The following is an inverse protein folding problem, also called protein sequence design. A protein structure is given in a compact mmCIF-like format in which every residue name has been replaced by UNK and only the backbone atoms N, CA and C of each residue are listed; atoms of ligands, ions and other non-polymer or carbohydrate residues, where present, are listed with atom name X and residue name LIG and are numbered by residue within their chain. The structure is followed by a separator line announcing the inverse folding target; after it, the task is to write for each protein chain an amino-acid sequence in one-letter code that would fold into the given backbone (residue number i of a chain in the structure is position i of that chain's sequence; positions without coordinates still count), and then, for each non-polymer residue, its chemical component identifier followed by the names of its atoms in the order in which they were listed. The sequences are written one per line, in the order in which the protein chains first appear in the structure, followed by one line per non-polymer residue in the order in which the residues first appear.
data_IF_752320634361
#
_entry.id   IF_752320634361
#
_cell.length_a   1.000
_cell.length_b   1.000
_cell.length_c   1.000
_cell.angle_alpha   90.00
_cell.angle_beta   90.00
_cell.angle_gamma   90.00
#
_symmetry.space_group_name_H-M   'P 1'
#
loop_
_entity.id
_entity.type
_entity.pdbx_description
1 polymer ?
#
# COMPACT_ATOMS: atom_id res chain seq x y z
N UNK A 1 -31.84 11.13 4.45
CA UNK A 1 -31.62 9.99 3.34
C UNK A 1 -31.18 8.83 4.54
N UNK A 2 -31.40 7.75 4.36
CA UNK A 2 -31.49 6.40 5.77
C UNK A 2 -29.99 6.05 5.63
N UNK A 3 -29.82 5.65 6.73
CA UNK A 3 -28.49 4.83 6.11
C UNK A 3 -28.29 3.55 5.91
N UNK A 4 -29.31 2.95 5.66
CA UNK A 4 -29.47 1.70 5.05
C UNK A 4 -29.85 1.60 3.93
N UNK A 5 -29.57 2.67 3.19
CA UNK A 5 -29.64 2.61 1.10
C UNK A 5 -28.52 2.25 0.70
N UNK A 6 -26.88 2.39 1.65
CA UNK A 6 -25.89 2.48 0.52
C UNK A 6 -25.46 1.28 1.39
N UNK A 7 -26.27 0.36 2.27
CA UNK A 7 -25.87 -1.08 2.46
C UNK A 7 -26.45 -2.19 1.59
N UNK A 8 -27.95 -2.09 1.55
CA UNK A 8 -28.74 -2.27 0.59
C UNK A 8 -27.69 -2.78 -0.75
N UNK A 9 -27.58 -1.56 -1.33
CA UNK A 9 -26.08 -1.57 -1.96
C UNK A 9 -25.47 -2.35 -2.57
N UNK A 10 -24.67 -2.74 -1.33
CA UNK A 10 -23.53 -3.49 -1.29
C UNK A 10 -23.90 -4.84 -1.03
N UNK A 11 -25.17 -5.28 -0.21
CA UNK A 11 -25.14 -6.44 0.19
C UNK A 11 -25.65 -7.17 -1.26
N UNK A 12 -26.71 -6.55 -2.24
CA UNK A 12 -27.38 -6.52 -3.53
C UNK A 12 -25.97 -7.15 -4.54
N UNK A 13 -25.24 -6.25 -4.06
CA UNK A 13 -23.65 -6.33 -4.87
C UNK A 13 -22.73 -7.69 -4.81
N UNK A 14 -23.07 -7.90 -3.53
CA UNK A 14 -22.40 -8.99 -2.95
C UNK A 14 -22.83 -10.12 -3.15
N UNK A 15 -24.09 -10.47 -3.12
CA UNK A 15 -24.82 -11.50 -3.49
C UNK A 15 -25.03 -12.18 -4.51
N UNK A 16 -24.88 -10.84 -5.34
CA UNK A 16 -24.33 -11.36 -7.03
C UNK A 16 -22.90 -11.74 -7.36
N UNK A 17 -21.89 -11.93 -6.61
CA UNK A 17 -20.88 -11.92 -6.71
C UNK A 17 -20.75 -13.51 -5.83
N UNK A 18 -21.30 -13.66 -4.76
CA UNK A 18 -21.83 -15.02 -4.44
C UNK A 18 -22.61 -16.20 -5.10
N UNK A 19 -23.13 -15.55 -6.07
CA UNK A 19 -23.69 -16.46 -7.00
C UNK A 19 -22.73 -16.63 -8.54
N UNK A 20 -21.86 -15.84 -8.62
CA UNK A 20 -20.74 -16.16 -9.56
C UNK A 20 -19.35 -16.79 -8.60
N UNK A 21 -19.47 -17.26 -7.64
CA UNK A 21 -18.65 -17.92 -6.84
C UNK A 21 -17.03 -17.37 -6.66
N UNK A 22 -17.39 -15.96 -6.41
CA UNK A 22 -16.21 -15.30 -6.12
C UNK A 22 -15.71 -15.37 -4.66
N UNK A 23 -14.83 -15.44 -4.25
CA UNK A 23 -14.45 -16.64 -2.72
C UNK A 23 -14.17 -15.36 -1.56
N UNK A 24 -14.34 -13.94 -2.17
CA UNK A 24 -14.65 -12.94 -0.72
C UNK A 24 -15.63 -12.37 -0.85
N UNK A 25 -16.44 -13.46 -1.52
CA UNK A 25 -18.19 -12.79 -1.14
C UNK A 25 -18.81 -13.17 -0.22
N UNK A 26 -18.77 -14.25 0.93
CA UNK A 26 -19.06 -14.79 1.75
C UNK A 26 -18.23 -14.03 2.67
N UNK A 27 -17.07 -14.46 2.98
CA UNK A 27 -16.33 -13.12 3.66
C UNK A 27 -16.81 -11.48 3.76
N UNK A 28 -17.08 -11.36 2.66
CA UNK A 28 -17.65 -9.85 2.66
C UNK A 28 -18.84 -9.31 3.64
N UNK A 29 -19.66 -10.67 2.95
CA UNK A 29 -21.45 -10.51 3.98
C UNK A 29 -20.83 -10.50 5.10
N UNK A 30 -20.39 -11.58 5.77
CA UNK A 30 -20.17 -11.72 7.26
C UNK A 30 -19.49 -10.74 7.96
N UNK A 31 -18.34 -10.07 7.20
CA UNK A 31 -17.69 -8.53 7.30
C UNK A 31 -18.96 -7.25 7.44
N UNK A 32 -19.73 -7.69 6.70
CA UNK A 32 -20.31 -6.52 6.79
C UNK A 32 -21.56 -6.27 7.31
N UNK A 33 -21.94 -7.58 8.07
CA UNK A 33 -22.94 -8.48 9.10
C UNK A 33 -22.35 -8.17 10.50
N UNK A 34 -21.13 -7.89 10.48
CA UNK A 34 -20.11 -7.16 11.50
C UNK A 34 -20.41 -6.41 12.22
N UNK A 35 -20.49 -6.35 13.83
CA UNK A 35 -20.95 -4.91 14.66
C UNK A 35 -19.68 -3.99 14.89
N UNK A 36 -18.45 -4.83 14.15
CA UNK A 36 -17.47 -4.28 13.67
C UNK A 36 -17.25 -3.05 12.55
N UNK A 37 -18.08 -3.64 11.80
CA UNK A 37 -17.91 -2.93 9.96
C UNK A 37 -18.95 -2.13 10.32
N UNK A 38 -18.59 -0.44 10.06
CA UNK A 38 -19.68 0.56 10.35
C UNK A 38 -19.21 1.63 8.97
N UNK A 39 -20.40 2.12 8.33
CA UNK A 39 -20.45 2.32 6.93
C UNK A 39 -21.17 3.69 7.22
N UNK A 40 -20.18 5.06 7.03
CA UNK A 40 -20.73 6.34 7.65
C UNK A 40 -20.56 6.96 6.20
N UNK A 41 -21.90 7.83 6.00
CA UNK A 41 -22.07 8.84 5.39
C UNK A 41 -21.70 10.23 6.02
N UNK A 42 -20.20 10.33 5.17
CA UNK A 42 -20.05 12.02 5.75
C UNK A 42 -20.36 13.18 4.77
N UNK A 43 -20.50 14.87 4.97
CA UNK A 43 -20.62 15.84 4.24
C UNK A 43 -19.55 15.97 3.48
N UNK A 44 -18.65 15.93 3.05
CA UNK A 44 -17.28 16.42 2.78
C UNK A 44 -16.60 17.56 3.31
N UNK A 45 -17.39 18.78 3.86
CA UNK A 45 -17.05 19.55 4.25
C UNK A 45 -16.34 19.64 6.04
N UNK A 46 -17.19 18.36 6.53
CA UNK A 46 -17.37 17.84 7.66
C UNK A 46 -16.71 16.35 8.00
N UNK A 47 -15.96 15.66 7.29
CA UNK A 47 -15.70 14.72 7.09
C UNK A 47 -14.13 14.41 8.19
N UNK A 48 -13.41 15.91 7.98
CA UNK A 48 -12.32 15.66 8.50
C UNK A 48 -11.10 14.98 7.29
N UNK A 49 -11.27 14.24 6.19
CA UNK A 49 -10.76 14.18 4.99
C UNK A 49 -9.65 14.66 3.61
N UNK A 50 -10.93 15.71 4.07
CA UNK A 50 -10.12 16.59 2.73
C UNK A 50 -8.86 16.85 3.22
N UNK A 51 -8.04 17.04 4.33
CA UNK A 51 -6.42 17.33 4.80
C UNK A 51 -6.15 15.94 3.70
N UNK A 52 -6.33 14.76 4.34
CA UNK A 52 -5.53 13.70 4.09
C UNK A 52 -5.83 12.98 2.64
N UNK A 53 -7.03 13.24 1.73
CA UNK A 53 -7.39 13.63 0.72
C UNK A 53 -6.63 14.19 -0.05
N UNK A 54 -5.65 14.99 0.02
CA UNK A 54 -5.12 16.01 -0.69
C UNK A 54 -4.41 15.58 -1.21
N UNK A 55 -3.61 14.61 -0.79
CA UNK A 55 -2.03 14.43 -1.08
C UNK A 55 -1.96 12.63 -1.49
N UNK A 56 -3.47 11.83 -2.13
CA UNK A 56 -3.89 10.98 -2.15
C UNK A 56 -2.34 10.94 -4.16
N UNK A 57 -2.61 9.44 -3.96
CA UNK A 57 -1.73 9.39 -5.38
C UNK A 57 -2.76 8.70 -6.13
N UNK A 58 -3.16 9.62 -7.60
CA UNK A 58 -4.07 9.43 -8.41
C UNK A 58 -3.94 10.14 -9.60
N UNK A 59 -4.92 10.10 -10.14
CA UNK A 59 -5.00 10.88 -11.63
C UNK A 59 -5.43 12.31 -11.31
N UNK A 60 -4.81 12.94 -12.27
CA UNK A 60 -5.39 13.89 -12.06
C UNK A 60 -7.10 14.37 -12.05
N UNK A 61 -7.96 13.59 -13.29
CA UNK A 61 -9.25 13.90 -13.29
C UNK A 61 -9.60 13.20 -11.57
N UNK A 62 -9.23 12.18 -10.95
CA UNK A 62 -9.41 11.22 -9.75
C UNK A 62 -9.34 12.53 -8.38
N UNK A 63 -8.05 12.95 -8.21
CA UNK A 63 -7.98 14.10 -7.68
C UNK A 63 -8.77 15.31 -7.74
N UNK A 64 -9.36 15.88 -8.84
CA UNK A 64 -10.64 16.70 -9.20
C UNK A 64 -11.65 16.16 -8.36
N UNK A 65 -12.18 15.11 -9.08
CA UNK A 65 -13.31 14.53 -8.70
C UNK A 65 -13.74 14.24 -7.00
N UNK A 66 -12.17 14.15 -6.18
CA UNK A 66 -12.16 13.98 -4.52
C UNK A 66 -12.85 15.42 -4.53
N UNK A 67 -11.96 16.36 -4.92
CA UNK A 67 -11.80 17.76 -4.47
C UNK A 67 -13.29 18.21 -4.86
N UNK A 68 -14.13 17.49 -5.64
CA UNK A 68 -15.47 18.48 -6.20
C UNK A 68 -16.82 17.21 -5.16
N UNK A 69 -16.46 16.12 -4.18
CA UNK A 69 -17.00 15.72 -3.50
C UNK A 69 -17.98 15.98 -2.69
N UNK A 70 -19.47 15.45 -2.62
CA UNK A 70 -20.15 16.54 -1.69
C UNK A 70 -20.12 15.31 -0.23
N UNK A 71 -20.05 14.41 -0.34
CA UNK A 71 -19.93 13.06 0.80
C UNK A 71 -19.00 12.12 0.47
N UNK A 72 -18.50 11.81 1.22
CA UNK A 72 -17.55 10.59 1.76
C UNK A 72 -18.54 9.94 2.45
N UNK A 73 -18.30 8.39 1.68
CA UNK A 73 -18.95 7.16 2.57
C UNK A 73 -17.20 6.66 3.00
N UNK A 74 -17.49 6.59 4.54
CA UNK A 74 -16.40 5.78 5.26
C UNK A 74 -16.42 4.44 5.70
N UNK A 75 -15.96 3.37 5.07
CA UNK A 75 -15.69 2.14 5.64
C UNK A 75 -15.14 1.78 6.61
N UNK A 76 -15.15 1.45 7.46
CA UNK A 76 -14.67 1.02 8.86
C UNK A 76 -14.75 -0.38 9.27
N UNK A 77 -13.88 -1.37 9.16
CA UNK A 77 -13.69 -2.48 9.43
C UNK A 77 -12.62 -2.71 10.50
N UNK A 78 -13.21 -4.55 11.34
CA UNK A 78 -11.99 -4.83 12.32
C UNK A 78 -10.89 -5.19 11.14
N UNK A 79 -9.56 -4.44 11.57
CA UNK A 79 -8.10 -5.23 11.43
C UNK A 79 -7.33 -6.20 12.52
N UNK A 80 -7.77 -7.03 13.12
CA UNK A 80 -6.92 -8.14 13.79
C UNK A 80 -5.46 -8.41 12.76
N UNK A 81 -4.95 -8.14 13.49
CA UNK A 81 -3.21 -8.62 13.15
C UNK A 81 -3.26 -10.26 12.23
N UNK A 82 -4.25 -11.22 13.60
CA UNK A 82 -4.25 -12.65 12.59
C UNK A 82 -4.71 -12.71 11.42
N UNK A 83 -5.76 -11.95 11.32
CA UNK A 83 -6.97 -12.04 10.37
C UNK A 83 -6.43 -11.44 8.55
N UNK A 84 -5.25 -10.57 8.77
CA UNK A 84 -4.40 -10.38 7.45
C UNK A 84 -3.59 -11.16 7.23
N UNK A 85 -3.57 -10.91 5.54
CA UNK A 85 -4.54 -9.30 4.66
C UNK A 85 -5.60 -9.70 4.50
N UNK A 86 -6.50 -10.87 4.72
CA UNK A 86 -7.85 -11.54 4.41
C UNK A 86 -8.67 -10.39 5.05
N UNK A 87 -9.14 -9.57 6.17
CA UNK A 87 -9.70 -8.73 6.31
C UNK A 87 -9.97 -7.62 5.83
N UNK A 88 -8.38 -7.08 5.41
CA UNK A 88 -8.49 -5.93 4.76
C UNK A 88 -8.84 -6.15 3.03
N UNK A 89 -8.65 -7.52 2.45
CA UNK A 89 -9.01 -7.56 0.89
C UNK A 89 -10.58 -7.93 1.28
N UNK A 90 -11.53 -8.36 2.01
CA UNK A 90 -12.80 -8.25 2.13
C UNK A 90 -13.16 -6.56 2.49
N UNK A 91 -12.43 -5.95 2.96
CA UNK A 91 -13.02 -4.59 3.26
C UNK A 91 -12.81 -3.87 2.37
N UNK A 92 -11.55 -3.88 1.07
CA UNK A 92 -11.46 -3.13 -0.01
C UNK A 92 -12.86 -3.89 -0.99
N UNK A 93 -13.33 -4.93 -1.53
CA UNK A 93 -14.13 -5.25 -2.09
C UNK A 93 -15.34 -4.76 -1.60
N UNK A 94 -15.51 -5.19 -0.24
CA UNK A 94 -17.10 -4.09 0.03
C UNK A 94 -17.05 -2.50 -0.54
N UNK A 95 -15.71 -1.82 0.07
CA UNK A 95 -15.72 -0.55 -0.61
C UNK A 95 -15.85 -0.49 -2.00
N UNK A 96 -15.53 -1.30 -2.62
CA UNK A 96 -15.43 -1.50 -4.11
C UNK A 96 -16.75 -1.70 -4.37
N UNK A 97 -17.51 -2.65 -3.99
CA UNK A 97 -19.06 -2.94 -4.44
C UNK A 97 -19.83 -1.10 -4.28
N UNK A 98 -19.21 -0.69 -3.11
CA UNK A 98 -20.32 0.71 -2.96
C UNK A 98 -19.64 1.53 -3.95
N UNK A 99 -18.27 1.61 -4.57
CA UNK A 99 -17.77 2.78 -5.16
C UNK A 99 -18.40 2.33 -6.63
N UNK A 100 -18.68 1.16 -6.98
CA UNK A 100 -18.98 0.57 -8.59
C UNK A 100 -20.67 1.26 -8.36
N UNK A 101 -21.31 0.62 -7.13
CA UNK A 101 -23.17 0.89 -7.18
C UNK A 101 -23.39 2.25 -6.83
N UNK A 102 -22.10 2.83 -6.55
CA UNK A 102 -22.61 4.72 -6.42
C UNK A 102 -21.94 5.38 -7.42
N UNK A 103 -21.43 5.16 -8.64
CA UNK A 103 -20.41 5.92 -8.95
C UNK A 103 -19.43 6.38 -8.80
N UNK A 104 -19.28 5.95 -7.74
CA UNK A 104 -17.80 6.87 -7.03
C UNK A 104 -16.51 6.42 -7.14
N UNK A 105 -15.50 6.97 -6.59
CA UNK A 105 -14.03 6.88 -6.41
C UNK A 105 -13.74 6.00 -4.97
N UNK A 106 -13.05 4.91 -5.20
CA UNK A 106 -12.49 4.03 -4.36
C UNK A 106 -11.16 4.20 -3.85
N UNK A 107 -10.99 4.95 -2.75
CA UNK A 107 -9.63 5.83 -2.21
C UNK A 107 -9.13 4.61 -1.21
N UNK A 108 -8.36 4.18 -1.10
CA UNK A 108 -7.18 3.72 0.07
C UNK A 108 -6.85 4.82 1.03
N UNK A 109 -6.97 5.11 2.05
CA UNK A 109 -6.26 6.20 2.75
C UNK A 109 -5.26 5.70 3.57
N UNK A 110 -4.83 3.92 3.86
CA UNK A 110 -4.11 3.92 4.05
C UNK A 110 -2.77 3.64 3.47
N UNK A 111 -2.68 3.66 2.60
CA UNK A 111 -2.26 3.28 0.96
C UNK A 111 -1.89 4.95 0.42
N UNK A 112 -2.86 5.40 0.85
CA UNK A 112 -3.09 7.11 0.27
C UNK A 112 -3.41 7.52 -1.08
N UNK A 113 -3.48 6.07 -1.69
CA UNK A 113 -4.01 5.67 -3.52
C UNK A 113 -5.63 5.89 -3.47
N UNK A 114 -5.54 6.53 -4.82
CA UNK A 114 -6.64 5.89 -5.78
C UNK A 114 -6.85 4.44 -6.00
N UNK A 115 -7.60 3.62 -5.76
CA UNK A 115 -7.81 2.20 -6.75
C UNK A 115 -8.17 2.35 -8.18
N UNK A 116 -7.87 1.70 -8.68
CA UNK A 116 -8.32 1.66 -10.38
C UNK A 116 -9.91 1.21 -9.82
N UNK A 117 -10.67 2.27 -10.77
CA UNK A 117 -11.73 1.94 -11.43
C UNK A 117 -12.39 0.64 -12.14
N UNK A 118 -12.75 -0.35 -11.29
CA UNK A 118 -12.91 -1.81 -11.70
C UNK A 118 -14.05 -2.30 -11.15
N UNK A 119 -15.16 -3.09 -11.84
CA UNK A 119 -15.86 -4.01 -11.19
C UNK A 119 -15.57 -4.64 -10.07
N UNK A 120 -16.76 -4.94 -8.92
CA UNK A 120 -16.61 -5.88 -7.63
C UNK A 120 -16.17 -7.58 -8.10
N UNK A 121 -16.34 -8.07 -9.20
CA UNK A 121 -15.69 -9.16 -9.71
C UNK A 121 -14.17 -9.29 -10.46
N UNK A 122 -14.01 -8.42 -10.19
CA UNK A 122 -12.26 -7.94 -10.73
C UNK A 122 -11.34 -7.94 -9.64
N UNK A 123 -11.75 -7.93 -8.26
CA UNK A 123 -11.32 -7.84 -7.05
C UNK A 123 -10.12 -9.24 -7.36
N UNK A 124 -9.25 -9.43 -6.82
CA UNK A 124 -7.99 -10.55 -7.04
C UNK A 124 -8.62 -11.16 -5.65
N UNK A 125 -8.91 -12.59 -5.61
CA UNK A 125 -9.01 -13.60 -4.86
C UNK A 125 -8.12 -13.43 -3.90
N UNK A 126 -7.13 -13.89 -4.29
CA UNK A 126 -5.29 -14.12 -3.49
C UNK A 126 -5.08 -12.63 -3.44
N UNK A 127 -3.97 -12.68 -2.50
CA UNK A 127 -3.60 -11.31 -2.13
C UNK A 127 -2.03 -11.41 -2.36
N UNK A 128 -1.99 -10.01 -3.26
CA UNK A 128 -0.69 -9.92 -3.85
C UNK A 128 -0.15 -8.08 -3.41
N UNK A 129 0.77 -8.71 -2.71
CA UNK A 129 1.32 -6.70 -1.98
C UNK A 129 1.55 -5.66 -3.38
N UNK A 130 1.52 -6.27 -4.69
CA UNK A 130 1.62 -5.45 -5.70
C UNK A 130 0.27 -4.73 -6.04
N UNK A 131 -0.65 -4.97 -5.64
CA UNK A 131 -2.00 -4.87 -6.44
C UNK A 131 -2.60 -3.50 -5.52
N UNK A 132 -1.24 -2.60 -5.14
CA UNK A 132 -1.28 -1.41 -4.50
C UNK A 132 -1.99 -1.06 -3.10
N UNK A 133 -1.38 -2.44 -2.28
CA UNK A 133 -1.74 -2.25 -0.93
C UNK A 133 -0.66 -1.08 -0.11
N UNK A 134 0.41 -0.91 -0.57
CA UNK A 134 1.79 -0.20 -0.35
C UNK A 134 1.90 0.83 -1.92
N UNK A 135 1.54 1.84 -1.24
CA UNK A 135 2.41 3.39 -2.22
C UNK A 135 3.82 3.52 -1.82
N UNK A 136 4.40 4.01 -3.02
CA UNK A 136 5.57 4.43 -2.43
C UNK A 136 5.57 6.50 -3.10
N UNK A 137 6.22 7.75 -1.97
CA UNK A 137 6.12 8.31 -2.29
C UNK A 137 7.51 8.81 -2.54
N UNK A 138 7.45 9.61 -3.50
CA UNK A 138 9.25 10.23 -3.68
C UNK A 138 8.77 11.40 -3.83
N UNK A 139 10.05 11.90 -2.41
CA UNK A 139 10.35 13.54 -2.23
C UNK A 139 11.32 14.41 -3.05
N UNK A 140 11.41 15.38 -3.11
CA UNK A 140 12.80 15.97 -3.09
C UNK A 140 13.25 15.96 -1.60
N UNK A 141 14.30 15.87 -1.16
CA UNK A 141 15.38 16.07 0.38
C UNK A 141 15.38 17.28 0.23
N UNK A 142 16.29 17.58 1.31
CA UNK A 142 17.42 18.69 1.93
C UNK A 142 17.65 19.66 1.09
N UNK A 143 18.47 18.54 0.06
CA UNK A 143 19.60 18.63 -1.23
C UNK A 143 18.67 18.72 -2.64
N UNK A 144 18.46 19.47 -3.61
CA UNK A 144 17.32 19.16 -5.07
C UNK A 144 17.82 18.37 -5.36
N UNK A 145 19.11 17.17 -5.62
CA UNK A 145 20.02 16.19 -6.33
C UNK A 145 19.25 14.88 -5.57
N UNK A 146 19.55 14.93 -3.98
CA UNK A 146 18.86 13.47 -3.28
C UNK A 146 17.54 13.61 -3.08
N UNK A 147 17.26 12.39 -3.03
CA UNK A 147 15.58 12.22 -3.36
C UNK A 147 15.62 11.38 -1.94
N UNK A 148 14.33 11.19 -1.56
CA UNK A 148 13.72 10.24 -0.38
C UNK A 148 12.32 9.99 -1.01
N UNK A 149 12.66 8.25 -0.29
CA UNK A 149 11.33 7.72 -0.71
C UNK A 149 10.72 7.30 0.61
N UNK A 150 9.14 7.28 1.08
CA UNK A 150 8.32 6.42 1.84
C UNK A 150 7.29 5.73 1.67
N UNK A 151 7.45 4.57 2.13
CA UNK A 151 6.18 3.50 1.94
C UNK A 151 5.04 4.06 2.74
N UNK A 152 3.63 4.12 2.30
CA UNK A 152 2.97 4.40 2.75
C UNK A 152 1.88 2.87 2.69
N UNK A 153 0.79 2.35 4.11
CA UNK A 153 0.19 1.18 3.44
C UNK A 153 0.40 0.37 4.57
N UNK A 154 1.94 0.18 5.17
CA UNK A 154 2.38 -0.80 6.07
C UNK A 154 1.94 -0.70 7.60
N UNK A 155 1.33 -0.05 7.78
CA UNK A 155 0.73 0.69 8.87
C UNK A 155 -0.47 -0.65 9.42
N UNK A 156 -1.08 -0.84 8.53
CA UNK A 156 -2.29 -1.44 8.28
C UNK A 156 -2.11 -2.98 8.75
N UNK A 157 -1.01 -3.56 8.53
CA UNK A 157 -0.13 -4.59 8.87
C UNK A 157 0.16 -5.16 9.95
N UNK A 158 0.11 -3.90 10.58
CA UNK A 158 1.14 -3.49 11.97
C UNK A 158 2.70 -3.34 11.80
N UNK A 159 3.18 -2.91 10.71
CA UNK A 159 4.63 -2.80 10.76
C UNK A 159 4.24 -0.97 10.26
N UNK A 160 6.26 -0.58 10.65
CA UNK A 160 6.09 0.88 10.62
C UNK A 160 6.66 0.84 9.15
N UNK A 161 5.94 2.03 8.75
CA UNK A 161 6.26 2.87 6.90
C UNK A 161 7.95 2.51 7.14
N UNK A 162 8.46 2.45 5.71
CA UNK A 162 9.98 1.95 5.32
C UNK A 162 10.31 3.55 4.70
N UNK A 163 11.71 4.17 4.74
CA UNK A 163 12.19 5.51 4.61
C UNK A 163 13.36 4.66 3.68
N UNK A 164 13.76 5.42 2.25
CA UNK A 164 14.74 5.83 2.16
C UNK A 164 15.44 7.07 1.54
N UNK A 165 16.74 7.87 1.91
CA UNK A 165 16.98 8.71 1.61
C UNK A 165 18.17 8.56 0.86
N UNK A 166 18.80 9.49 0.34
CA UNK A 166 20.05 9.80 -0.18
C UNK A 166 20.41 9.08 -1.91
N UNK A 167 19.16 8.89 -2.58
CA UNK A 167 19.72 8.27 -3.86
C UNK A 167 19.08 9.46 -4.69
N UNK A 168 19.40 8.81 -6.00
CA UNK A 168 19.37 10.04 -7.12
C UNK A 168 18.58 9.62 -8.11
N UNK A 169 18.45 10.38 -9.50
CA UNK A 169 17.22 10.18 -10.18
C UNK A 169 17.77 9.03 -10.68
N UNK A 170 18.79 8.58 -11.06
CA UNK A 170 19.15 7.64 -11.84
C UNK A 170 19.41 5.93 -10.89
N UNK A 171 18.79 6.41 -10.08
CA UNK A 171 18.86 5.14 -8.61
C UNK A 171 17.46 5.31 -8.47
N UNK A 172 16.40 6.02 -8.62
CA UNK A 172 14.91 5.72 -8.08
C UNK A 172 14.89 4.49 -7.87
N UNK A 173 15.04 3.84 -9.07
CA UNK A 173 14.15 2.31 -9.45
C UNK A 173 14.74 1.52 -9.00
N UNK A 174 16.08 1.41 -8.32
CA UNK A 174 16.74 0.56 -7.02
C UNK A 174 15.88 0.98 -5.87
N UNK A 175 15.85 2.32 -5.43
CA UNK A 175 15.22 2.78 -3.91
C UNK A 175 13.49 2.23 -4.12
N UNK A 176 12.79 2.42 -4.86
CA UNK A 176 11.34 1.99 -5.14
C UNK A 176 11.54 0.29 -4.91
N UNK A 177 12.24 -0.47 -5.58
CA UNK A 177 12.43 -1.98 -5.22
C UNK A 177 12.80 -2.65 -4.25
N UNK A 178 14.03 -1.44 -4.10
CA UNK A 178 14.55 -2.20 -2.12
C UNK A 178 13.13 -2.12 -1.35
N UNK A 179 12.52 -0.88 -1.05
CA UNK A 179 11.82 -0.87 -0.16
C UNK A 179 10.33 -1.65 -0.50
N UNK A 180 9.87 -1.82 -1.80
CA UNK A 180 8.81 -2.63 -2.18
C UNK A 180 9.70 -4.44 -1.59
N UNK A 181 10.75 -4.49 -1.99
CA UNK A 181 11.07 -6.22 -1.30
C UNK A 181 11.28 -5.99 -0.09
N UNK A 182 11.73 -5.61 0.80
CA UNK A 182 11.62 -5.05 2.03
C UNK A 182 10.10 -5.39 3.03
N UNK A 183 8.98 -4.55 2.01
CA UNK A 183 7.96 -4.69 2.29
C UNK A 183 7.42 -6.22 2.48
N UNK A 184 7.31 -6.50 1.63
CA UNK A 184 7.26 -7.88 1.09
C UNK A 184 8.07 -9.03 2.15
N UNK A 185 9.24 -8.64 2.60
CA UNK A 185 9.97 -9.70 3.80
C UNK A 185 9.42 -9.51 4.81
N UNK A 186 9.28 -8.03 5.21
CA UNK A 186 8.11 -7.89 6.43
C UNK A 186 7.00 -8.27 6.91
N UNK A 187 6.58 -8.13 6.06
CA UNK A 187 4.98 -8.98 6.00
C UNK A 187 5.37 -10.10 6.24
N UNK A 188 6.04 -10.88 5.98
CA UNK A 188 6.21 -12.44 5.47
C UNK A 188 6.70 -12.75 7.31
N UNK A 189 7.20 -11.84 7.64
CA UNK A 189 7.96 -12.07 9.21
C UNK A 189 6.68 -11.66 10.09
N UNK A 190 5.90 -10.57 10.03
CA UNK A 190 5.31 -10.69 10.57
C UNK A 190 5.69 -9.00 11.74
N UNK A 191 5.13 -8.50 12.84
CA UNK A 191 5.73 -7.14 13.63
C UNK A 191 6.37 -8.00 14.48
N UNK A 192 7.82 -7.17 14.61
CA UNK A 192 8.71 -8.08 15.67
C UNK A 192 9.19 -6.77 16.32
N UNK A 193 9.51 -6.68 17.45
CA UNK A 193 9.67 -5.84 18.84
C UNK A 193 11.10 -4.84 18.55
N UNK A 194 11.71 -5.49 17.58
CA UNK A 194 13.01 -5.09 18.00
C UNK A 194 13.08 -4.01 16.41
N UNK A 195 12.87 -2.41 16.94
CA UNK A 195 13.15 -1.46 15.93
C UNK A 195 14.60 -1.64 14.95
N UNK A 196 15.69 -1.72 15.58
CA UNK A 196 17.11 -1.76 14.91
C UNK A 196 17.27 -2.88 14.81
N UNK A 197 17.81 -3.48 13.29
CA UNK A 197 18.55 -4.64 12.86
C UNK A 197 19.32 -4.40 11.97
N UNK A 198 20.55 -4.93 11.67
CA UNK A 198 21.50 -5.10 10.80
C UNK A 198 20.72 -6.54 9.79
N UNK A 199 21.02 -6.66 8.63
CA UNK A 199 20.11 -7.85 7.85
C UNK A 199 20.92 -7.73 6.50
N UNK A 200 20.93 -8.31 6.02
CA UNK A 200 21.84 -8.96 4.55
C UNK A 200 20.57 -9.20 4.05
N UNK A 201 19.94 -8.13 3.11
CA UNK A 201 18.62 -8.29 2.19
C UNK A 201 18.68 -8.97 1.00
N UNK A 202 18.18 -10.02 1.31
CA UNK A 202 18.25 -11.22 -0.34
C UNK A 202 17.36 -10.41 -0.96
N UNK A 203 17.73 -10.15 -2.37
CA UNK A 203 17.15 -9.17 -3.55
C UNK A 203 15.90 -10.54 -3.57
N UNK A 204 15.86 -11.75 -3.57
CA UNK A 204 14.60 -12.61 -4.11
C UNK A 204 13.47 -12.20 -3.47
N UNK A 205 13.30 -11.02 -2.81
CA UNK A 205 12.22 -10.77 -2.03
C UNK A 205 11.62 -9.45 -3.19
N UNK A 206 12.61 -8.62 -3.87
CA UNK A 206 11.85 -7.92 -4.70
C UNK A 206 11.00 -8.77 -5.81
N UNK A 207 11.44 -9.79 -6.63
CA UNK A 207 10.47 -10.90 -7.15
C UNK A 207 9.31 -11.51 -6.63
N UNK A 208 9.42 -11.77 -5.19
CA UNK A 208 8.47 -11.99 -4.72
C UNK A 208 7.38 -11.08 -3.89
N UNK A 209 7.57 -9.76 -4.28
CA UNK A 209 6.53 -8.57 -4.10
C UNK A 209 6.01 -8.59 -5.45
N UNK A 210 6.54 -8.40 -6.05
CA UNK A 210 5.53 -8.86 -7.53
C UNK A 210 4.80 -9.78 -8.18
N UNK A 211 5.09 -10.77 -7.04
CA UNK A 211 4.47 -12.29 -7.39
C UNK A 211 5.20 -12.75 -9.09
N UNK A 212 6.63 -12.30 -9.27
CA UNK A 212 7.16 -13.24 -10.66
C UNK A 212 8.37 -14.12 -10.12
N UNK A 213 8.43 -14.71 -11.05
CA UNK A 213 9.84 -15.56 -11.08
C UNK A 213 11.08 -15.18 -10.81
N UNK A 214 11.78 -15.53 -10.00
CA UNK A 214 13.44 -15.33 -9.42
C UNK A 214 13.93 -15.33 -10.38
N UNK A 215 15.26 -14.15 -11.02
CA UNK A 215 15.53 -14.25 -11.95
C UNK A 215 17.05 -13.73 -11.70
N UNK A 216 17.57 -13.24 -10.82
CA UNK A 216 18.62 -12.90 -9.82
C UNK A 216 18.49 -13.42 -8.38
N UNK A 217 20.02 -12.91 -8.25
CA UNK A 217 20.30 -13.79 -6.50
C UNK A 217 21.62 -12.51 -6.31
N UNK A 218 21.21 -12.73 -4.68
CA UNK A 218 22.12 -11.41 -4.20
C UNK A 218 21.79 -10.62 -2.89
N UNK A 219 22.72 -10.50 -2.18
CA UNK A 219 22.22 -9.51 -0.91
C UNK A 219 23.04 -8.23 -1.06
N UNK A 220 21.90 -7.59 -0.19
CA UNK A 220 22.30 -5.96 -0.15
C UNK A 220 22.41 -5.71 1.77
N UNK A 221 23.62 -5.49 2.15
CA UNK A 221 24.02 -5.38 3.63
C UNK A 221 23.13 -3.87 4.16
N UNK A 222 22.17 -4.15 5.10
CA UNK A 222 21.14 -3.27 5.58
C UNK A 222 21.30 -2.64 7.38
N UNK A 223 20.71 -1.38 7.32
CA UNK A 223 20.61 -1.57 8.80
C UNK A 223 18.98 -0.88 8.51
N UNK A 224 18.30 -1.62 9.23
CA UNK A 224 17.13 -1.04 9.94
C UNK A 224 16.48 -0.07 11.05
N UNK A 225 16.45 0.92 11.20
CA UNK A 225 16.44 1.76 12.55
C UNK A 225 15.13 2.69 12.80
N UNK A 226 14.72 3.03 13.52
CA UNK A 226 13.63 4.28 13.81
C UNK A 226 14.36 5.50 13.30
N UNK A 227 13.78 6.33 12.20
CA UNK A 227 13.71 7.00 11.98
C UNK A 227 13.56 8.52 13.54
N UNK A 228 15.01 9.35 13.06
CA UNK A 228 14.16 10.26 14.43
C UNK A 228 13.34 11.55 14.09
N UNK A 229 12.52 11.85 14.89
CA UNK A 229 11.71 12.94 14.68
C UNK A 229 10.34 11.82 13.50
N UNK A 230 9.92 10.70 13.28
CA UNK A 230 8.98 10.47 12.38
C UNK A 230 7.60 10.31 13.70
N UNK A 231 6.61 11.14 13.69
CA UNK A 231 5.28 11.02 14.51
C UNK A 231 5.00 9.43 14.14
N UNK A 232 5.08 9.00 13.04
CA UNK A 232 4.56 7.88 12.98
C UNK A 232 5.19 6.89 13.19
N UNK A 233 6.92 6.53 13.80
CA UNK A 233 7.31 6.07 14.13
C UNK A 233 7.94 5.05 12.50
N UNK A 234 8.56 5.41 11.50
CA UNK A 234 8.88 5.12 10.30
C UNK A 234 10.54 4.63 10.36
N UNK A 235 10.66 3.44 9.86
CA UNK A 235 12.33 2.73 10.15
C UNK A 235 12.73 3.33 8.98
N UNK A 236 14.08 3.61 9.12
CA UNK A 236 15.12 4.15 8.61
C UNK A 236 16.05 2.98 7.66
N UNK A 237 15.79 2.81 6.46
CA UNK A 237 16.58 1.75 5.04
C UNK A 237 17.94 2.60 5.27
N UNK A 238 19.01 2.50 5.91
CA UNK A 238 20.24 3.16 6.12
C UNK A 238 21.71 1.88 5.26
N UNK A 239 22.18 1.96 4.70
CA UNK A 239 23.67 1.23 4.82
C UNK A 239 24.34 0.87 6.48
N UNK A 240 24.98 -0.10 6.30
CA UNK A 240 25.58 -0.29 7.84
C UNK A 240 26.41 0.38 8.52
N UNK A 241 27.03 0.68 7.74
CA UNK A 241 28.22 1.79 7.88
C UNK A 241 27.83 3.59 7.64
N UNK A 242 27.07 4.40 8.76
CA UNK A 242 26.64 5.76 8.63
C UNK A 242 27.78 6.55 7.80
N UNK A 243 29.25 5.97 8.46
CA UNK A 243 30.22 7.42 7.40
C UNK A 243 30.27 6.44 5.80
N UNK A 244 29.66 5.47 5.26
CA UNK A 244 29.38 5.61 3.80
C UNK A 244 28.71 6.61 2.81
N UNK A 245 29.97 6.36 1.75
CA UNK A 245 29.27 7.69 0.87
C UNK A 245 27.89 6.86 0.21
N UNK A 246 26.84 7.44 0.60
CA UNK A 246 25.35 7.07 -0.21
C UNK A 246 25.68 6.98 -1.50
N UNK A 247 25.66 7.43 -2.36
CA UNK A 247 26.09 8.33 -3.90
C UNK A 247 26.58 6.55 -4.35
N UNK A 248 27.61 6.38 -3.65
CA UNK A 248 28.44 4.77 -4.02
C UNK A 248 27.77 3.82 -3.69
N UNK A 249 27.49 4.11 -2.73
CA UNK A 249 26.15 2.50 -1.99
C UNK A 249 24.78 2.32 -2.80
N UNK A 250 24.55 2.88 -3.17
CA UNK A 250 23.32 3.29 -4.07
C UNK A 250 23.55 2.99 -5.39
N UNK A 251 24.38 3.48 -5.89
CA UNK A 251 25.24 2.64 -7.07
C UNK A 251 25.93 1.20 -6.55
N UNK A 252 26.21 0.82 -5.85
CA UNK A 252 26.72 -0.20 -5.58
C UNK A 252 25.34 -1.23 -5.50
N UNK A 253 24.07 -0.95 -4.89
CA UNK A 253 23.07 -1.56 -4.43
C UNK A 253 22.15 -1.33 -6.17
N UNK A 254 22.44 -0.75 -6.86
CA UNK A 254 21.73 -0.50 -7.89
C UNK A 254 22.34 -1.90 -8.82
N UNK A 255 24.05 -2.17 -8.64
CA UNK A 255 24.39 -3.70 -9.80
C UNK A 255 23.92 -4.77 -9.38
N UNK A 256 23.01 -4.72 -7.68
CA UNK A 256 22.65 -5.94 -7.49
C UNK A 256 21.11 -5.91 -7.48
N UNK A 257 20.33 -5.04 -7.13
CA UNK A 257 18.52 -5.22 -6.91
C UNK A 257 18.00 -4.92 -7.90
N UNK A 258 17.22 -5.63 -8.91
CA UNK A 258 16.82 -5.43 -10.37
C UNK A 258 15.98 -4.34 -10.19
N UNK A 259 15.93 -4.19 -11.45
CA UNK A 259 15.10 -3.03 -12.23
C UNK A 259 13.93 -3.56 -12.73
N UNK A 260 12.89 -4.28 -11.85
CA UNK A 260 11.80 -4.79 -12.14
C UNK A 260 10.94 -3.55 -11.79
N UNK A 261 9.90 -3.25 -13.01
CA UNK A 261 8.74 -2.42 -13.25
C UNK A 261 7.62 -3.55 -13.30
N UNK A 262 6.18 -2.88 -13.15
CA UNK A 262 5.17 -3.79 -12.21
C UNK A 262 4.46 -4.10 -13.51
N UNK A 263 4.80 -2.76 -14.59
CA UNK A 263 3.82 -3.10 -15.98
C UNK A 263 4.45 -4.47 -17.10
N UNK A 264 5.96 -4.40 -16.88
CA UNK A 264 6.26 -5.43 -17.96
C UNK A 264 6.71 -6.66 -17.77
N UNK A 265 6.27 -7.37 -16.41
CA UNK A 265 6.62 -8.99 -16.03
C UNK A 265 7.97 -9.17 -16.99
N UNK A 266 8.89 -8.12 -16.97
CA UNK A 266 10.16 -8.56 -17.94
C UNK A 266 11.01 -7.33 -17.16
N UNK A 267 12.47 -8.11 -17.63
CA UNK A 267 13.60 -7.49 -16.50
C UNK A 267 13.67 -6.55 -17.90
N UNK A 268 13.99 -5.26 -17.59
CA UNK A 268 14.63 -3.81 -18.05
C UNK A 268 15.82 -4.41 -18.49
N UNK A 269 16.30 -5.07 -18.99
CA UNK A 269 17.71 -5.63 -19.65
C UNK A 269 17.57 -5.24 -20.80
#
# INVERSE_FOLDING_TARGET
MDVDEPRALIEESLHHLLSLEHPLAEPALEHLSSPHCTLAQLSANRSGWNRELHDVNGSVASRRAIAAARHHHVLTGPAELSTLPKDAQTTRLIARALAFATGGILIDPTARTVLPDRPPIREPAEFDLADQWITLVIHHGWDPTHLRAETWGLTRFGLSELRADGFIDATIATAINLLRGLAAFLIDRGPKRSPTCALDFDITWVYRYYSLPISTNGTVPLLLHPHPHSPTGNLSVDPPDPGIDLTGWWDSAAAVIPAVHPRSGRSIN
#
